data_IF_491694334097
#
_entry.id   IF_491694334097
#
_cell.length_a   1.000
_cell.length_b   1.000
_cell.length_c   1.000
_cell.angle_alpha   90.00
_cell.angle_beta   90.00
_cell.angle_gamma   90.00
#
_symmetry.space_group_name_H-M   'P 1'
#
loop_
_entity.id
_entity.type
_entity.pdbx_description
1 polymer ?
#
# COMPACT_ATOMS: atom_id res chain seq x y z
N UNK A 1 6.56 -18.50 -13.92
CA UNK A 1 6.20 -19.25 -12.78
C UNK A 1 7.00 -18.95 -11.57
N UNK A 2 5.67 -18.08 -10.15
CA UNK A 2 6.12 -17.96 -9.31
C UNK A 2 6.13 -18.71 -8.33
N UNK A 3 7.20 -19.09 -7.41
CA UNK A 3 7.22 -20.45 -6.61
C UNK A 3 6.23 -20.39 -5.85
N UNK A 4 5.77 -21.29 -5.34
CA UNK A 4 4.69 -21.81 -4.17
C UNK A 4 5.59 -22.54 -2.84
N UNK A 5 4.92 -21.36 -1.80
CA UNK A 5 4.92 -22.13 -0.59
C UNK A 5 3.83 -22.57 -0.22
N UNK A 6 3.91 -23.99 -0.10
CA UNK A 6 2.87 -24.81 0.48
C UNK A 6 1.37 -24.40 -0.34
N UNK A 7 1.15 -23.79 -1.50
CA UNK A 7 0.25 -23.81 -2.36
C UNK A 7 0.26 -22.17 -2.34
N UNK A 8 1.06 -21.64 -1.57
CA UNK A 8 1.03 -19.81 -1.79
C UNK A 8 2.13 -19.24 -3.04
N UNK A 9 1.91 -18.65 -3.24
CA UNK A 9 2.51 -17.93 -4.73
C UNK A 9 3.88 -16.73 -3.39
N UNK A 10 4.69 -16.61 -3.95
CA UNK A 10 6.04 -16.28 -3.13
C UNK A 10 6.53 -15.01 -4.23
N UNK A 11 6.73 -14.14 -3.50
CA UNK A 11 7.40 -12.59 -4.36
C UNK A 11 8.68 -12.96 -5.25
N UNK A 12 9.31 -12.24 -5.68
CA UNK A 12 10.58 -12.64 -6.29
C UNK A 12 11.57 -12.20 -5.47
N UNK A 13 12.82 -12.59 -5.90
CA UNK A 13 14.13 -12.33 -4.94
C UNK A 13 13.96 -10.67 -4.67
N UNK A 14 14.39 -10.63 -3.18
CA UNK A 14 14.40 -9.32 -2.69
C UNK A 14 15.64 -8.51 -3.41
N UNK A 15 15.58 -6.87 -3.61
CA UNK A 15 16.15 -6.26 -4.22
C UNK A 15 17.13 -5.18 -2.97
N UNK A 16 17.78 -5.54 -2.57
CA UNK A 16 18.12 -4.32 -1.20
C UNK A 16 18.41 -3.12 -1.57
N UNK A 17 17.94 -2.22 -1.19
CA UNK A 17 17.88 -1.03 -1.17
C UNK A 17 18.54 -0.30 -0.10
N UNK A 18 19.30 0.94 -1.00
CA UNK A 18 20.26 1.53 -0.18
C UNK A 18 19.62 3.08 -0.15
N UNK A 19 20.71 4.09 0.37
CA UNK A 19 20.59 5.05 0.32
C UNK A 19 20.04 6.19 -0.54
N UNK A 20 20.11 5.65 -2.34
CA UNK A 20 20.23 6.55 -2.99
C UNK A 20 18.98 6.06 -3.71
N UNK A 21 17.88 5.09 -3.13
CA UNK A 21 16.74 5.48 -3.05
C UNK A 21 15.69 6.65 -2.72
N UNK A 22 16.52 7.09 -2.03
CA UNK A 22 16.08 8.72 -1.25
C UNK A 22 16.83 9.61 -1.56
N UNK A 23 17.77 9.59 -2.48
CA UNK A 23 18.39 10.99 -3.36
C UNK A 23 16.88 11.17 -4.27
N UNK A 24 17.08 12.55 -4.69
CA UNK A 24 16.76 13.97 -5.60
C UNK A 24 16.76 13.05 -6.74
N UNK A 25 15.60 12.80 -7.48
CA UNK A 25 15.28 12.06 -8.92
C UNK A 25 15.01 13.19 -10.03
N UNK A 26 15.13 12.71 -11.26
CA UNK A 26 14.24 13.53 -11.95
C UNK A 26 13.27 13.40 -12.69
N UNK A 27 11.93 12.38 -11.84
CA UNK A 27 10.54 12.09 -11.84
C UNK A 27 10.44 11.13 -10.82
N UNK A 28 9.84 10.74 -11.15
CA UNK A 28 8.54 9.78 -9.84
C UNK A 28 9.27 8.57 -10.16
N UNK A 29 9.53 8.13 -8.76
CA UNK A 29 9.95 6.05 -8.61
C UNK A 29 9.38 5.90 -7.47
N UNK A 30 8.37 4.51 -7.84
CA UNK A 30 7.63 3.99 -6.60
C UNK A 30 7.95 2.70 -6.33
N UNK A 31 8.84 2.56 -5.62
CA UNK A 31 9.37 1.27 -4.85
C UNK A 31 8.52 0.33 -4.07
N UNK A 32 8.32 -0.69 -4.54
CA UNK A 32 7.17 -1.84 -3.29
C UNK A 32 8.51 -2.42 -2.04
N UNK A 33 8.12 -2.56 -1.06
CA UNK A 33 9.01 -2.76 -0.40
C UNK A 33 8.18 -4.13 0.32
N UNK A 34 7.35 -4.68 -0.16
CA UNK A 34 6.83 -6.05 0.82
C UNK A 34 5.54 -5.72 1.30
N UNK A 35 4.20 -6.56 1.77
CA UNK A 35 3.32 -6.47 1.62
C UNK A 35 2.65 -5.29 1.42
N UNK A 36 1.56 -4.31 1.59
CA UNK A 36 1.20 -3.09 1.47
C UNK A 36 2.09 -2.05 1.10
N UNK A 37 3.81 -2.14 1.51
CA UNK A 37 4.37 -0.95 2.13
C UNK A 37 5.47 -0.78 0.71
N UNK A 38 5.49 0.71 0.66
CA UNK A 38 5.80 1.15 -0.55
C UNK A 38 6.53 2.91 -0.27
N UNK A 39 7.72 2.89 -0.69
CA UNK A 39 8.03 4.30 -1.13
C UNK A 39 8.08 4.82 -2.02
N UNK A 40 7.63 6.11 -2.23
CA UNK A 40 7.32 7.19 -3.26
C UNK A 40 8.41 8.09 -3.21
N UNK A 41 9.34 8.70 -4.07
CA UNK A 41 10.00 9.23 -4.17
C UNK A 41 9.84 10.15 -5.39
N UNK A 42 9.17 11.41 -5.37
CA UNK A 42 9.01 12.38 -6.40
C UNK A 42 9.61 13.50 -6.43
N UNK A 43 10.73 13.46 -7.18
CA UNK A 43 11.77 14.80 -7.68
C UNK A 43 12.61 14.49 -5.88
N UNK A 44 12.20 15.11 -5.10
CA UNK A 44 13.19 15.37 -3.78
C UNK A 44 11.77 14.96 -2.57
N UNK A 45 10.60 14.88 -3.27
CA UNK A 45 9.46 14.44 -2.04
C UNK A 45 9.40 12.96 -1.95
N UNK A 46 9.80 12.52 -0.38
CA UNK A 46 9.47 11.19 0.10
C UNK A 46 9.16 10.40 0.48
N UNK A 47 7.82 10.04 0.38
CA UNK A 47 6.77 9.55 1.31
C UNK A 47 7.01 7.66 1.59
N UNK A 48 6.53 7.29 2.72
CA UNK A 48 6.31 5.81 2.89
C UNK A 48 4.89 5.78 2.82
N UNK A 49 4.12 4.87 2.48
CA UNK A 49 2.65 4.43 2.85
C UNK A 49 2.79 2.98 3.33
N UNK A 50 2.05 2.45 4.38
CA UNK A 50 1.60 1.41 5.17
C UNK A 50 3.19 0.58 5.64
N UNK A 51 4.42 1.68 5.88
CA UNK A 51 5.36 1.14 5.82
C UNK A 51 5.56 -0.24 7.04
N UNK A 52 5.81 -1.66 6.60
CA UNK A 52 5.81 -2.39 7.74
C UNK A 52 7.65 -2.93 6.80
N UNK A 53 8.58 -2.63 7.96
CA UNK A 53 9.79 -3.02 8.02
C UNK A 53 10.25 -3.80 9.32
N UNK A 54 9.70 -3.58 9.55
CA UNK A 54 9.94 -5.09 11.20
C UNK A 54 8.21 -4.65 12.20
N UNK A 55 7.98 -5.65 12.84
CA UNK A 55 7.27 -5.97 14.37
C UNK A 55 5.79 -6.38 13.49
N UNK A 56 5.89 -7.26 12.22
CA UNK A 56 4.71 -7.67 12.07
C UNK A 56 4.93 -9.68 12.79
N UNK A 57 3.28 -9.99 13.23
CA UNK A 57 3.39 -10.66 14.35
C UNK A 57 2.94 -12.02 13.34
N UNK A 58 3.26 -12.32 11.97
CA UNK A 58 3.01 -12.87 11.61
C UNK A 58 4.32 -13.43 10.50
N UNK A 59 4.98 -14.70 10.30
CA UNK A 59 6.36 -15.34 9.48
C UNK A 59 6.18 -14.18 8.14
N UNK A 60 7.37 -13.74 7.80
CA UNK A 60 7.62 -13.39 6.61
C UNK A 60 8.14 -14.14 5.61
N UNK A 61 7.77 -14.31 4.67
CA UNK A 61 8.77 -15.01 3.61
C UNK A 61 10.15 -14.20 3.11
N UNK A 62 10.21 -13.23 3.42
CA UNK A 62 11.47 -11.80 2.60
C UNK A 62 11.86 -11.82 4.01
N UNK A 63 12.94 -11.44 3.74
CA UNK A 63 14.06 -10.60 4.53
C UNK A 63 14.07 -9.57 4.12
N UNK A 64 13.40 -7.89 4.82
CA UNK A 64 12.68 -6.75 3.87
C UNK A 64 13.88 -5.84 3.34
N UNK A 65 13.99 -5.30 2.02
CA UNK A 65 14.60 -4.71 1.13
C UNK A 65 15.59 -3.77 1.51
N UNK A 66 15.44 -3.09 3.06
CA UNK A 66 15.61 -2.15 3.68
C UNK A 66 15.15 -2.21 5.22
N UNK A 67 16.27 -1.57 6.11
CA UNK A 67 15.77 -1.58 7.81
C UNK A 67 15.69 -0.49 8.14
N UNK A 68 14.90 0.16 9.36
CA UNK A 68 14.33 1.20 9.41
C UNK A 68 15.71 2.02 10.00
N UNK A 69 16.57 2.23 10.18
CA UNK A 69 18.04 2.27 10.40
C UNK A 69 18.40 2.38 9.26
N UNK A 70 18.05 2.51 8.04
CA UNK A 70 18.94 2.67 6.99
C UNK A 70 17.99 3.55 5.86
N UNK A 71 17.11 4.25 6.57
CA UNK A 71 15.73 5.20 5.76
C UNK A 71 16.30 6.31 6.31
N UNK A 72 16.51 7.85 5.48
CA UNK A 72 16.79 8.61 6.44
C UNK A 72 15.52 9.56 6.07
N UNK A 73 15.80 10.66 5.72
CA UNK A 73 14.45 11.44 6.39
C UNK A 73 13.70 11.19 4.97
N UNK A 74 12.25 11.56 5.57
CA UNK A 74 10.83 11.61 4.74
C UNK A 74 10.06 12.59 5.45
N UNK A 75 9.61 12.98 4.23
CA UNK A 75 8.86 14.36 4.48
C UNK A 75 7.16 14.04 4.98
N UNK A 76 6.55 12.55 4.81
CA UNK A 76 5.47 12.11 5.16
C UNK A 76 5.51 10.52 5.18
N UNK A 77 4.71 10.16 6.21
CA UNK A 77 4.03 8.43 5.76
C UNK A 77 2.67 8.39 6.35
N UNK A 78 1.75 7.88 5.18
CA UNK A 78 0.68 8.10 5.22
C UNK A 78 0.07 6.48 5.38
N UNK A 79 -0.81 6.36 6.69
CA UNK A 79 -1.11 5.07 7.15
C UNK A 79 -2.54 4.89 6.34
N UNK A 80 -3.14 3.58 5.56
CA UNK A 80 -4.35 3.62 5.25
C UNK A 80 -5.31 3.11 6.45
N UNK A 81 -5.21 2.06 6.94
CA UNK A 81 -5.98 2.10 8.22
C UNK A 81 -4.91 1.11 9.61
N UNK A 82 -5.76 0.94 10.67
CA UNK A 82 -4.86 -0.16 12.43
C UNK A 82 -4.13 -1.55 11.89
N UNK A 83 -4.20 -2.23 10.95
CA UNK A 83 -3.86 -3.55 10.87
C UNK A 83 -2.71 -3.70 10.90
N UNK A 84 -1.95 -4.37 11.45
CA UNK A 84 -0.32 -4.00 12.13
C UNK A 84 0.79 -4.04 10.29
N UNK A 85 0.48 -5.15 9.44
CA UNK A 85 0.75 -4.84 8.51
C UNK A 85 0.95 -3.23 7.36
N UNK A 86 0.04 -2.40 7.88
CA UNK A 86 -0.09 -1.10 7.60
C UNK A 86 0.30 -0.46 8.54
N UNK A 87 0.01 -0.15 9.77
CA UNK A 87 0.24 0.05 10.99
C UNK A 87 1.22 -0.61 11.77
N UNK A 88 2.50 -0.75 11.24
CA UNK A 88 3.52 -1.29 11.92
C UNK A 88 4.06 -0.45 13.16
N UNK A 89 3.64 -0.67 14.16
CA UNK A 89 3.93 0.20 15.34
C UNK A 89 5.35 0.47 15.56
N UNK A 90 6.18 -0.83 15.60
CA UNK A 90 7.79 -0.87 15.87
C UNK A 90 8.72 -0.47 14.28
N UNK A 91 7.36 -0.30 13.55
CA UNK A 91 8.17 0.44 12.07
C UNK A 91 8.29 2.02 12.65
N UNK A 92 7.16 2.71 12.72
CA UNK A 92 6.48 3.96 12.78
C UNK A 92 7.48 4.68 13.86
N UNK A 93 7.71 4.09 15.29
CA UNK A 93 7.84 4.63 16.15
C UNK A 93 9.62 4.98 15.91
N UNK A 94 10.92 3.88 14.98
CA UNK A 94 11.26 4.85 14.87
C UNK A 94 11.21 5.45 13.37
N UNK A 95 10.71 4.93 12.40
CA UNK A 95 10.91 6.28 11.60
C UNK A 95 10.03 7.57 11.97
N UNK A 96 9.43 8.17 12.89
CA UNK A 96 9.38 9.19 13.76
C UNK A 96 10.28 9.96 14.04
N UNK A 97 11.61 9.05 14.17
CA UNK A 97 12.88 10.33 14.26
C UNK A 97 13.36 10.72 13.04
N UNK A 98 12.60 10.32 11.73
CA UNK A 98 13.29 10.67 10.72
C UNK A 98 12.08 11.25 9.42
N UNK A 99 10.95 11.49 9.92
CA UNK A 99 9.96 11.68 9.20
C UNK A 99 8.84 13.13 9.98
N UNK A 100 8.86 13.63 9.04
CA UNK A 100 8.06 15.34 9.39
C UNK A 100 6.78 15.32 9.56
N UNK A 101 6.00 14.28 9.04
CA UNK A 101 4.58 14.11 9.52
C UNK A 101 3.99 12.96 9.50
N UNK A 102 2.92 12.89 9.78
CA UNK A 102 2.00 11.52 9.79
C UNK A 102 0.93 11.85 9.50
N UNK A 103 0.14 10.83 8.14
CA UNK A 103 -1.02 10.97 8.03
C UNK A 103 -1.53 9.86 8.31
N UNK A 104 -3.28 10.01 8.59
CA UNK A 104 -3.67 8.66 8.77
C UNK A 104 -5.82 9.07 9.19
N UNK A 105 -6.06 7.94 8.83
CA UNK A 105 -7.60 7.62 8.49
C UNK A 105 -8.25 7.93 10.54
N UNK A 106 -9.45 8.41 10.90
CA UNK A 106 -9.86 8.77 11.73
C UNK A 106 -9.00 7.84 13.54
N UNK A 107 -9.32 6.53 13.09
CA UNK A 107 -9.14 5.73 14.48
C UNK A 107 -7.41 5.37 14.15
N UNK A 108 -7.16 5.79 13.87
CA UNK A 108 -5.40 5.50 13.60
C UNK A 108 -4.48 7.03 13.97
N UNK A 109 -4.99 7.87 13.34
CA UNK A 109 -5.08 8.76 14.16
C UNK A 109 -4.79 9.26 15.51
N UNK A 110 -6.23 8.69 15.99
CA UNK A 110 -6.38 8.61 17.66
C UNK A 110 -5.29 7.77 18.05
N UNK A 111 -5.16 6.94 17.74
CA UNK A 111 -4.04 5.97 18.28
C UNK A 111 -2.68 6.65 18.40
N UNK A 112 -2.57 6.84 17.33
CA UNK A 112 -1.12 7.79 17.07
C UNK A 112 -0.95 8.97 18.06
N UNK A 113 -1.98 10.04 18.11
CA UNK A 113 -1.96 10.82 18.77
C UNK A 113 -1.68 10.66 20.29
N UNK A 114 -2.15 9.26 20.70
CA UNK A 114 -2.30 9.05 22.10
C UNK A 114 -0.57 8.51 22.15
N UNK A 115 -0.30 7.86 21.36
CA UNK A 115 1.42 7.58 21.32
C UNK A 115 2.45 8.87 20.67
N UNK A 116 1.72 9.96 21.19
CA UNK A 116 2.92 11.06 20.50
C UNK A 116 3.12 11.40 19.48
N UNK A 117 2.90 10.61 18.21
CA UNK A 117 3.35 10.92 16.66
C UNK A 117 2.61 12.17 16.15
N UNK A 118 3.31 13.15 15.06
CA UNK A 118 3.40 14.01 14.63
C UNK A 118 1.84 14.06 13.63
N UNK A 119 0.99 13.38 13.92
CA UNK A 119 -0.07 12.90 12.97
C UNK A 119 -0.84 14.12 12.40
N UNK A 120 -1.55 14.31 11.39
CA UNK A 120 -2.80 14.89 10.74
C UNK A 120 -3.70 13.81 10.54
N UNK A 121 -4.97 13.95 11.02
CA UNK A 121 -6.19 13.07 10.79
C UNK A 121 -6.89 13.51 9.60
N UNK A 122 -6.96 12.32 8.87
CA UNK A 122 -7.45 12.37 7.60
C UNK A 122 -9.12 12.13 7.62
N UNK A 123 -9.95 12.86 6.69
CA UNK A 123 -11.37 12.42 6.25
C UNK A 123 -11.31 11.70 5.08
N UNK A 124 -11.91 11.11 4.44
CA UNK A 124 -12.67 10.79 3.11
C UNK A 124 -12.91 12.27 2.40
N UNK A 125 -11.98 12.20 0.96
CA UNK A 125 -11.83 13.66 0.06
C UNK A 125 -11.22 14.78 0.43
N UNK A 126 -10.49 14.37 1.28
CA UNK A 126 -9.76 15.50 1.96
C UNK A 126 -8.86 15.23 1.23
N UNK A 127 -8.00 16.61 0.37
CA UNK A 127 -6.56 17.38 -0.24
C UNK A 127 -5.92 17.87 0.44
N UNK A 128 -4.45 18.01 0.21
CA UNK A 128 -3.22 18.05 0.67
C UNK A 128 -2.38 18.35 -0.20
N UNK A 129 -1.43 18.62 0.37
CA UNK A 129 0.53 18.69 -0.65
C UNK A 129 0.89 18.35 0.09
N UNK A 130 2.45 17.22 -0.26
CA UNK A 130 3.24 17.16 0.56
C UNK A 130 4.89 17.42 -0.76
N UNK A 131 5.14 18.10 -0.78
CA UNK A 131 6.23 18.79 -1.66
C UNK A 131 5.59 18.90 -2.56
N UNK A 132 6.02 18.18 -3.71
CA UNK A 132 5.45 18.33 -5.59
C UNK A 132 4.15 17.14 -5.59
N UNK A 133 3.89 16.38 -4.24
CA UNK A 133 2.38 15.62 -4.21
C UNK A 133 1.18 16.11 -4.30
N UNK A 134 0.16 15.91 -5.03
CA UNK A 134 -1.26 16.20 -4.23
C UNK A 134 -2.20 15.29 -4.32
N UNK A 135 -2.49 14.63 -2.40
CA UNK A 135 -2.80 13.83 -2.14
C UNK A 135 -4.54 14.08 -2.12
N UNK A 136 -5.49 12.93 -2.48
CA UNK A 136 -6.63 13.02 -2.19
C UNK A 136 -6.99 11.80 -0.92
N UNK A 137 -7.33 12.09 -0.26
CA UNK A 137 -8.37 10.53 0.73
C UNK A 137 -9.16 10.11 -0.01
N UNK A 138 -9.03 8.88 -0.62
CA UNK A 138 -10.26 7.77 -1.29
C UNK A 138 -10.84 6.83 -0.20
N UNK A 139 -12.42 6.76 -0.50
CA UNK A 139 -12.67 5.64 0.55
C UNK A 139 -12.04 4.28 0.32
N UNK A 140 -12.40 3.47 1.70
CA UNK A 140 -11.75 2.11 1.30
C UNK A 140 -12.78 1.36 2.32
N UNK A 141 -12.92 0.00 2.71
CA UNK A 141 -14.19 -0.39 3.26
C UNK A 141 -13.37 -1.84 3.52
N UNK A 142 -12.97 -1.97 4.72
CA UNK A 142 -11.72 -3.32 4.96
C UNK A 142 -12.44 -3.20 7.08
N UNK A 143 -13.72 -3.47 6.95
CA UNK A 143 -14.20 -3.19 8.30
C UNK A 143 -14.44 -4.90 8.83
N UNK A 144 -13.07 -5.66 8.64
CA UNK A 144 -13.38 -7.37 9.05
C UNK A 144 -13.75 -7.36 10.66
N UNK A 145 -12.90 -6.34 10.99
CA UNK A 145 -12.82 -6.24 12.90
C UNK A 145 -14.53 -6.57 13.34
N UNK A 146 -15.82 -5.89 12.56
CA UNK A 146 -16.72 -6.25 12.88
C UNK A 146 -17.50 -7.56 13.51
N UNK A 147 -17.20 -8.23 12.49
CA UNK A 147 -17.19 -9.62 12.63
C UNK A 147 -16.41 -10.58 13.72
N UNK A 148 -15.72 -9.84 14.34
CA UNK A 148 -14.88 -10.66 15.37
C UNK A 148 -14.71 -10.18 16.74
N UNK A 149 -15.16 -10.92 17.62
CA UNK A 149 -15.13 -10.82 19.12
C UNK A 149 -13.71 -10.20 19.32
N UNK A 150 -12.96 -10.45 19.37
CA UNK A 150 -11.76 -9.53 19.86
C UNK A 150 -11.60 -8.13 19.72
N UNK A 151 -12.31 -7.99 18.46
CA UNK A 151 -12.05 -6.29 18.28
C UNK A 151 -13.74 -5.40 18.60
N UNK A 152 -14.71 -6.01 18.88
CA UNK A 152 -15.94 -5.71 19.60
C UNK A 152 -15.79 -4.59 20.77
N UNK A 153 -14.33 -3.85 20.78
CA UNK A 153 -14.46 -3.23 21.68
C UNK A 153 -15.33 -1.35 20.75
N UNK A 154 -15.00 -1.74 19.78
CA UNK A 154 -15.97 -0.56 19.26
C UNK A 154 -16.65 -1.16 17.74
N UNK A 155 -17.62 -0.43 17.35
CA UNK A 155 -17.63 -0.30 15.70
C UNK A 155 -16.82 0.43 15.07
N UNK A 156 -16.58 -0.38 14.15
CA UNK A 156 -15.16 0.20 13.02
C UNK A 156 -16.33 0.47 11.53
N UNK A 157 -15.75 1.81 11.27
CA UNK A 157 -16.64 3.05 10.53
C UNK A 157 -15.90 3.04 9.21
N UNK A 158 -16.21 3.27 8.09
CA UNK A 158 -15.84 3.53 6.49
C UNK A 158 -14.65 4.60 6.58
N UNK A 159 -15.00 5.72 7.94
CA UNK A 159 -13.93 6.75 8.01
C UNK A 159 -12.84 6.35 8.73
N UNK A 160 -12.43 4.98 9.44
CA UNK A 160 -11.80 4.27 9.55
C UNK A 160 -10.28 3.64 9.37
N UNK A 161 -10.88 3.92 8.03
CA UNK A 161 -10.07 3.29 6.57
C UNK A 161 -10.09 4.29 5.15
N UNK A 162 -8.86 4.31 4.59
CA UNK A 162 -8.48 5.06 3.43
C UNK A 162 -8.08 4.57 2.34
N UNK A 163 -7.74 4.86 1.19
CA UNK A 163 -6.38 4.45 -0.14
C UNK A 163 -6.47 5.95 -0.65
N UNK A 164 -5.62 6.31 -1.37
CA UNK A 164 -4.91 7.80 -1.62
C UNK A 164 -4.85 7.65 -3.21
N UNK A 165 -5.01 8.74 -3.71
CA UNK A 165 -5.00 8.84 -5.31
C UNK A 165 -3.91 10.39 -4.63
N UNK A 166 -3.10 9.92 -5.53
CA UNK A 166 -1.42 10.96 -5.76
C UNK A 166 -1.71 11.62 -7.00
N UNK A 167 -1.62 12.50 -7.30
CA UNK A 167 -0.91 13.41 -8.24
C UNK A 167 1.14 13.55 -8.27
N UNK A 168 1.19 13.63 -9.17
CA UNK A 168 2.81 13.81 -9.54
C UNK A 168 2.97 14.96 -10.72
N UNK A 169 3.54 15.39 -11.08
CA UNK A 169 4.29 15.78 -11.87
C UNK A 169 4.27 14.94 -13.48
N UNK A 170 5.09 13.79 -12.74
CA UNK A 170 4.72 12.85 -14.19
C UNK A 170 3.79 12.06 -14.46
N UNK A 171 2.36 11.64 -13.32
CA UNK A 171 1.17 11.43 -13.43
C UNK A 171 0.56 11.12 -12.27
N UNK A 172 -0.53 10.26 -12.45
CA UNK A 172 -1.80 9.56 -10.98
C UNK A 172 -0.89 8.32 -10.71
N UNK A 173 -1.14 8.44 -9.41
CA UNK A 173 -0.98 6.84 -8.68
C UNK A 173 -2.30 6.42 -8.07
N UNK A 174 -2.65 5.66 -7.42
CA UNK A 174 -4.40 5.19 -7.24
C UNK A 174 -3.35 4.09 -5.96
N UNK A 175 -3.92 4.04 -4.88
CA UNK A 175 -3.61 3.21 -3.79
C UNK A 175 -5.17 2.71 -3.39
N UNK A 176 -5.88 1.93 -3.76
CA UNK A 176 -7.49 1.65 -3.23
C UNK A 176 -7.54 1.19 -1.68
N UNK A 177 -6.22 1.11 -1.15
CA UNK A 177 -6.24 0.55 -0.15
C UNK A 177 -6.03 -1.12 0.37
N UNK A 178 -6.46 -1.84 1.45
CA UNK A 178 -7.20 -2.73 1.42
C UNK A 178 -8.68 -2.75 1.30
N UNK A 179 -9.56 -2.76 0.68
CA UNK A 179 -10.67 -2.37 0.54
C UNK A 179 -11.99 -3.83 -0.54
N UNK A 180 -12.85 -3.65 0.06
CA UNK A 180 -13.55 -4.39 -0.48
C UNK A 180 -13.95 -3.34 -1.83
N UNK A 181 -14.40 -4.31 -3.25
CA UNK A 181 -14.59 -3.54 -4.45
C UNK A 181 -15.92 -2.10 -3.82
N UNK A 182 -15.89 -0.92 -3.83
CA UNK A 182 -16.91 -0.04 -4.01
C UNK A 182 -17.04 0.69 -5.07
N UNK A 183 -18.16 1.18 -5.53
CA UNK A 183 -18.82 1.79 -6.79
C UNK A 183 -18.46 2.72 -7.20
N UNK A 184 -17.78 4.03 -6.02
CA UNK A 184 -16.84 5.30 -6.42
C UNK A 184 -15.41 4.30 -6.48
N UNK A 185 -14.93 3.61 -6.42
CA UNK A 185 -13.84 2.70 -7.32
C UNK A 185 -13.57 2.71 -8.56
N UNK A 186 -15.26 2.16 -9.02
CA UNK A 186 -15.01 2.34 -10.38
C UNK A 186 -15.69 3.26 -11.47
N UNK A 187 -15.29 4.98 -11.08
CA UNK A 187 -15.94 6.04 -11.29
C UNK A 187 -14.62 7.02 -10.58
N UNK A 188 -13.92 6.46 -10.47
CA UNK A 188 -12.42 7.32 -10.27
C UNK A 188 -11.88 8.36 -11.51
N UNK A 189 -10.99 9.31 -11.67
CA UNK A 189 -9.93 9.50 -12.77
C UNK A 189 -9.83 8.15 -13.50
N UNK A 190 -9.32 8.03 -14.22
CA UNK A 190 -8.33 7.30 -14.76
C UNK A 190 -7.06 7.51 -14.08
N UNK A 191 -6.10 6.50 -13.44
CA UNK A 191 -4.63 7.02 -13.10
C UNK A 191 -3.99 6.21 -14.08
N UNK A 192 -2.96 6.76 -14.10
CA UNK A 192 -1.50 6.13 -14.69
C UNK A 192 -1.11 4.90 -14.48
N UNK A 193 -1.15 4.67 -12.86
CA UNK A 193 -0.79 3.35 -12.08
C UNK A 193 -1.41 3.31 -10.87
N UNK A 194 -2.13 1.71 -10.69
CA UNK A 194 -3.00 1.88 -9.58
C UNK A 194 -2.05 0.42 -8.55
N UNK A 195 -2.17 0.70 -7.24
CA UNK A 195 -1.14 0.03 -6.50
C UNK A 195 -2.27 -1.28 -6.16
N UNK A 196 -1.98 -2.05 -6.60
CA UNK A 196 -3.24 -2.88 -6.48
C UNK A 196 -3.03 -4.22 -5.74
N UNK A 197 -3.72 -4.23 -4.68
CA UNK A 197 -4.04 -5.62 -4.00
C UNK A 197 -5.86 -6.48 -4.99
N UNK A 198 -5.18 -7.77 -5.22
CA UNK A 198 -5.84 -8.66 -5.51
C UNK A 198 -6.18 -9.67 -5.36
N UNK A 199 -6.34 -9.87 -3.82
CA UNK A 199 -6.28 -10.79 -3.13
C UNK A 199 -7.88 -11.24 -3.40
N UNK A 200 -7.94 -12.79 -3.37
CA UNK A 200 -9.18 -13.60 -3.28
C UNK A 200 -9.86 -13.72 -2.07
N UNK A 201 -10.31 -12.14 -1.32
CA UNK A 201 -11.66 -12.36 -0.01
C UNK A 201 -12.07 -11.41 0.29
N UNK A 202 -13.02 -11.86 1.36
CA UNK A 202 -14.28 -11.21 1.27
C UNK A 202 -14.11 -9.80 2.03
N UNK A 203 -13.29 -9.37 3.02
CA UNK A 203 -12.99 -8.13 3.56
C UNK A 203 -11.63 -7.07 2.71
N UNK A 204 -11.48 -8.16 1.48
CA UNK A 204 -10.49 -7.33 0.37
C UNK A 204 -11.23 -6.83 -0.96
N UNK A 205 -10.59 -6.49 -1.98
CA UNK A 205 -11.44 -6.67 -3.29
C UNK A 205 -12.06 -7.89 -3.66
N UNK A 206 -11.52 -8.86 -3.59
CA UNK A 206 -11.85 -10.05 -4.10
C UNK A 206 -11.20 -10.55 -5.68
N UNK A 207 -10.59 -11.45 -5.87
CA UNK A 207 -10.21 -11.66 -7.45
C UNK A 207 -10.91 -10.94 -8.69
N UNK A 208 -12.24 -11.68 -8.58
CA UNK A 208 -13.18 -11.13 -9.37
C UNK A 208 -13.43 -9.22 -9.31
N UNK A 209 -13.33 -8.59 -8.31
CA UNK A 209 -13.67 -7.25 -7.85
C UNK A 209 -12.53 -6.58 -8.33
N UNK A 210 -11.11 -7.32 -8.46
CA UNK A 210 -10.09 -6.94 -8.63
C UNK A 210 -9.72 -7.19 -10.48
N UNK A 211 -10.43 -7.74 -10.79
CA UNK A 211 -10.44 -8.07 -12.42
C UNK A 211 -11.26 -7.13 -13.06
N UNK A 212 -12.58 -6.87 -12.28
CA UNK A 212 -13.73 -5.70 -12.92
C UNK A 212 -12.66 -4.24 -12.26
N UNK A 213 -12.09 -4.02 -11.51
CA UNK A 213 -11.39 -2.90 -11.36
C UNK A 213 -10.74 -2.44 -11.97
N UNK A 214 -9.76 -3.62 -12.45
CA UNK A 214 -8.49 -3.85 -13.09
C UNK A 214 -8.80 -3.43 -14.94
N UNK A 215 -10.47 -4.03 -15.43
CA UNK A 215 -11.12 -4.09 -17.03
C UNK A 215 -11.65 -2.22 -17.03
N UNK A 216 -11.62 -1.72 -15.63
CA UNK A 216 -12.24 -0.59 -15.77
C UNK A 216 -11.57 0.62 -15.98
N UNK A 217 -10.27 0.52 -15.66
CA UNK A 217 -8.91 1.16 -16.23
C UNK A 217 -8.00 0.82 -17.03
N UNK A 218 -8.32 0.65 -18.60
CA UNK A 218 -7.89 -0.71 -19.17
C UNK A 218 -5.96 0.36 -19.54
N UNK A 219 -5.92 1.53 -19.42
CA UNK A 219 -4.80 2.17 -19.74
C UNK A 219 -3.52 2.40 -18.29
N UNK A 220 -4.28 2.38 -17.01
CA UNK A 220 -3.32 2.20 -15.98
C UNK A 220 -2.48 0.91 -16.27
N UNK A 221 -1.23 1.28 -15.70
CA UNK A 221 -0.03 0.28 -15.13
C UNK A 221 -0.90 -0.20 -13.88
N UNK A 222 -0.39 -1.75 -13.20
CA UNK A 222 -1.04 -2.27 -12.37
C UNK A 222 -0.12 -3.22 -11.30
N UNK A 223 0.50 -2.39 -10.15
CA UNK A 223 1.72 -2.79 -9.83
C UNK A 223 0.63 -3.53 -8.75
N UNK A 224 1.31 -4.86 -8.99
CA UNK A 224 0.54 -5.97 -7.63
C UNK A 224 1.31 -5.70 -6.41
N UNK A 225 0.60 -6.08 -5.71
CA UNK A 225 1.20 -5.14 -3.65
C UNK A 225 0.00 -6.25 -2.99
N UNK A 226 0.84 -6.71 -2.02
CA UNK A 226 -0.04 -7.03 -0.55
C UNK A 226 -0.38 -8.47 -1.05
N UNK A 227 0.91 -9.46 -1.58
CA UNK A 227 0.65 -10.94 -2.11
C UNK A 227 2.46 -11.40 -2.04
N UNK A 228 2.48 -12.49 -1.39
CA UNK A 228 3.86 -13.32 -1.73
C UNK A 228 4.99 -12.88 -0.67
N UNK A 229 4.50 -12.35 0.45
CA UNK A 229 5.88 -12.11 1.12
C UNK A 229 5.24 -12.39 2.77
N UNK A 230 4.30 -12.85 3.57
CA UNK A 230 3.60 -13.37 4.04
C UNK A 230 3.67 -14.88 4.43
N UNK A 231 4.03 -15.77 5.35
CA UNK A 231 4.10 -17.08 5.11
C UNK A 231 2.58 -17.16 5.85
N UNK A 232 1.40 -17.15 5.25
CA UNK A 232 0.57 -17.31 5.86
C UNK A 232 -0.45 -18.28 4.40
N UNK A 233 -0.28 -19.83 4.07
CA UNK A 233 -0.89 -20.31 3.29
C UNK A 233 -2.07 -20.77 3.17
N UNK A 234 -2.67 -20.33 4.25
CA UNK A 234 -4.36 -20.73 5.03
C UNK A 234 -4.95 -19.55 4.95
N UNK A 235 -4.10 -18.65 4.57
CA UNK A 235 -5.41 -17.11 4.92
C UNK A 235 -5.22 -16.43 3.53
N UNK A 236 -6.08 -16.47 2.67
CA UNK A 236 -6.70 -15.89 1.44
C UNK A 236 -6.04 -14.67 1.56
N UNK A 237 -6.10 -13.41 2.36
CA UNK A 237 -5.47 -11.63 2.19
C UNK A 237 -4.44 -11.72 1.88
N UNK A 238 -3.35 -12.51 1.87
CA UNK A 238 -2.29 -12.86 1.63
C UNK A 238 -1.62 -13.78 0.61
N UNK A 239 -2.30 -14.29 0.15
CA UNK A 239 -2.41 -15.12 -1.05
C UNK A 239 -2.80 -15.01 -2.63
N UNK A 240 -2.82 -13.97 -2.86
CA UNK A 240 -2.76 -12.93 -4.56
C UNK A 240 -1.63 -13.74 -4.99
N UNK A 241 -1.91 -14.39 -6.52
CA UNK A 241 -1.16 -15.09 -7.55
C UNK A 241 -0.91 -14.19 -8.31
N UNK A 242 -0.27 -13.36 -8.99
CA UNK A 242 -0.34 -12.83 -10.57
C UNK A 242 -0.80 -13.53 -11.34
N UNK A 243 -0.39 -15.00 -11.45
CA UNK A 243 -0.89 -15.65 -12.64
C UNK A 243 -2.09 -15.64 -12.92
N UNK A 244 -3.15 -15.79 -11.98
CA UNK A 244 -4.67 -15.81 -11.48
C UNK A 244 -5.40 -14.14 -12.66
N UNK A 245 -4.18 -13.44 -12.92
CA UNK A 245 -4.63 -11.95 -13.66
C UNK A 245 -4.72 -11.70 -15.22
N UNK A 246 -3.64 -12.66 -15.62
CA UNK A 246 -2.59 -12.64 -17.21
C UNK A 246 -3.89 -12.74 -18.15
N UNK A 247 -4.56 -14.21 -17.86
CA UNK A 247 -5.56 -14.09 -18.58
C UNK A 247 -7.53 -13.65 -18.52
N UNK A 248 -7.14 -12.72 -17.96
CA UNK A 248 -8.39 -12.18 -16.75
C UNK A 248 -8.40 -11.02 -17.41
N UNK A 249 -7.28 -10.14 -17.30
CA UNK A 249 -7.16 -8.52 -17.33
C UNK A 249 -6.79 -8.47 -18.98
N UNK A 250 -7.63 -6.82 -19.56
CA UNK A 250 -7.28 -6.51 -20.60
C UNK A 250 -5.91 -6.08 -20.99
N UNK A 251 -5.36 -6.14 -21.52
CA UNK A 251 -3.37 -5.62 -21.43
C UNK A 251 -3.06 -5.50 -21.11
N UNK A 252 -2.69 -7.16 -20.87
CA UNK A 252 -2.38 -7.85 -19.41
C UNK A 252 -0.23 -7.32 -19.70
N UNK A 253 0.60 -7.06 -20.32
CA UNK A 253 1.44 -6.10 -20.28
C UNK A 253 1.56 -4.77 -19.71
N UNK A 254 0.54 -4.33 -18.80
CA UNK A 254 0.51 -3.41 -17.68
C UNK A 254 0.66 -3.80 -16.66
N UNK A 255 0.59 -5.18 -16.43
CA UNK A 255 0.90 -5.88 -15.12
C UNK A 255 1.86 -5.91 -14.71
N UNK A 256 2.33 -4.78 -14.01
CA UNK A 256 3.80 -5.06 -12.78
C UNK A 256 3.70 -6.15 -11.69
N UNK A 257 4.54 -6.79 -12.18
CA UNK A 257 4.68 -7.78 -11.02
C UNK A 257 6.34 -7.86 -10.19
N UNK A 258 6.71 -6.34 -9.55
CA UNK A 258 7.94 -6.34 -8.92
C UNK A 258 8.51 -7.33 -8.08
N UNK A 259 9.90 -7.06 -7.73
CA UNK A 259 10.52 -8.14 -6.39
C UNK A 259 10.45 -6.99 -5.45
N UNK A 260 10.43 -7.02 -4.04
CA UNK A 260 10.26 -6.32 -3.35
C UNK A 260 12.27 -5.57 -3.30
N UNK A 261 11.85 -4.32 -2.79
CA UNK A 261 12.93 -3.26 -3.24
C UNK A 261 12.83 -2.79 -4.93
N UNK A 262 12.35 -3.45 -6.00
CA UNK A 262 12.29 -2.67 -6.87
C UNK A 262 11.49 -1.56 -7.48
N UNK A 263 12.06 -0.88 -8.10
CA UNK A 263 11.63 0.56 -8.76
C UNK A 263 11.14 0.37 -9.57
N UNK A 264 9.76 1.08 -9.59
CA UNK A 264 9.03 1.17 -11.11
C UNK A 264 9.27 2.75 -11.18
N UNK A 265 9.54 2.99 -12.33
CA UNK A 265 9.70 4.56 -12.96
C UNK A 265 8.28 4.97 -13.53
N UNK A 266 7.59 5.97 -13.17
CA UNK A 266 6.44 6.53 -13.60
C UNK A 266 6.77 7.40 -14.84
N UNK A 267 6.64 6.95 -16.06
CA UNK A 267 6.53 7.82 -17.28
C UNK A 267 5.01 8.53 -17.99
N UNK A 268 5.23 9.25 -18.43
CA UNK A 268 4.00 9.64 -19.33
C UNK A 268 4.05 9.37 -20.11
#
# INVERSE_FOLDING_TARGET
MYKNNNGQAVAGPVIKMDSSYFDKKEGTEITWTGSASLLINSHDTKIMIDPLLEGFDMPLLIDMPITCEEVPELDGVLITHIDNDHFSRPTCQKLKNVCHSFYAPNYVAEVMEEEGYPVTKEDIHDKYHLGDLEIVVTPAKHNWQNGSKKWAYRYWEEKDYCGYYITTPEGTIWLPGDSQLLEEHLHMPEPDVILFDFADNEWHITLDGAIKLANTYPKADLICIHWGTVDAPTMTPFNGNPEDLFDRVVNPERIKVLAPGEAYKLVK
#
